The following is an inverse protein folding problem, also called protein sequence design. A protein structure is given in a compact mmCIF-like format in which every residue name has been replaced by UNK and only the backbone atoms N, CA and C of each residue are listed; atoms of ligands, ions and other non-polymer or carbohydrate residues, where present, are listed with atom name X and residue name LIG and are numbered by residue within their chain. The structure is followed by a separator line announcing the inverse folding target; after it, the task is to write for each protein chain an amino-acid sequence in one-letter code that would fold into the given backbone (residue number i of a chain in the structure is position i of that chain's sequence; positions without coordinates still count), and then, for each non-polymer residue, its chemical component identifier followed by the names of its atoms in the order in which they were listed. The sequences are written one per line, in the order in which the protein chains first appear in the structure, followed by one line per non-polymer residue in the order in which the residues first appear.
data_IF_997374858904
#
_entry.id   IF_997374858904
#
_cell.length_a   1.000
_cell.length_b   1.000
_cell.length_c   1.000
_cell.angle_alpha   90.00
_cell.angle_beta   90.00
_cell.angle_gamma   90.00
#
_symmetry.space_group_name_H-M   'P 1'
#
loop_
_entity.id
_entity.type
_entity.pdbx_description
1 polymer ?
#
# COMPACT_ATOMS: atom_id res chain seq x y z
N UNK A 1 12.27 11.05 12.59
CA UNK A 1 11.30 9.69 12.90
C UNK A 1 12.11 9.76 14.02
N UNK A 2 11.32 9.24 15.17
CA UNK A 2 11.62 9.00 16.55
C UNK A 2 11.68 7.10 16.33
N UNK A 3 12.99 6.89 17.15
CA UNK A 3 13.24 5.55 17.17
C UNK A 3 12.77 4.79 18.13
N UNK A 4 11.85 3.95 17.86
CA UNK A 4 11.11 3.47 18.64
C UNK A 4 11.34 2.25 18.99
N UNK A 5 12.47 1.48 18.33
CA UNK A 5 12.56 -0.57 18.23
C UNK A 5 14.21 -0.15 18.74
N UNK A 6 14.46 -0.38 20.36
CA UNK A 6 15.67 -0.56 20.38
C UNK A 6 15.73 -1.97 21.56
N UNK A 7 16.63 -2.41 21.94
CA UNK A 7 17.09 -3.43 23.03
C UNK A 7 16.19 -3.44 24.41
N UNK A 8 16.16 -2.16 25.05
CA UNK A 8 14.94 -1.94 25.94
C UNK A 8 13.33 -1.22 25.64
N UNK A 9 13.53 -1.88 23.99
CA UNK A 9 12.05 -1.46 24.11
C UNK A 9 11.50 -2.52 23.02
N UNK A 10 10.21 -2.86 22.15
CA UNK A 10 9.86 -4.28 21.77
C UNK A 10 10.20 -4.57 20.51
N UNK A 11 10.57 -5.33 19.65
CA UNK A 11 10.91 -5.51 18.47
C UNK A 11 9.71 -5.59 17.24
N UNK A 12 8.93 -6.06 17.43
CA UNK A 12 7.39 -6.00 17.20
C UNK A 12 6.50 -6.01 18.21
N UNK A 13 5.22 -5.56 17.99
CA UNK A 13 4.43 -5.68 19.45
C UNK A 13 3.40 -6.93 19.41
N UNK A 14 2.66 -7.16 20.16
CA UNK A 14 1.99 -8.59 20.22
C UNK A 14 0.70 -7.59 19.05
N UNK A 15 0.44 -7.07 18.66
CA UNK A 15 -0.62 -7.11 17.84
C UNK A 15 -0.32 -6.69 16.70
N UNK A 16 0.56 -6.82 16.41
CA UNK A 16 2.01 -6.85 14.75
C UNK A 16 2.24 -8.41 14.69
N UNK A 17 2.76 -8.94 15.85
CA UNK A 17 2.81 -10.35 15.73
C UNK A 17 1.46 -10.90 15.60
N UNK A 18 0.26 -11.08 16.20
CA UNK A 18 -0.62 -11.50 16.32
C UNK A 18 -1.01 -11.29 14.28
N UNK A 19 -1.05 -10.12 13.76
CA UNK A 19 -1.23 -9.36 12.12
C UNK A 19 -0.44 -10.21 11.83
N UNK A 20 0.48 -10.43 12.07
CA UNK A 20 1.71 -11.31 10.84
C UNK A 20 1.41 -12.94 10.86
N UNK A 21 1.02 -13.82 12.24
CA UNK A 21 0.62 -15.04 12.22
C UNK A 21 -0.74 -15.02 11.71
N UNK A 22 -1.58 -14.26 11.88
CA UNK A 22 -2.84 -13.99 10.71
C UNK A 22 -2.59 -13.81 9.14
N UNK A 23 -1.58 -13.28 8.90
CA UNK A 23 -1.45 -13.40 7.21
C UNK A 23 -0.14 -14.45 7.03
N UNK A 24 0.49 -14.84 7.82
CA UNK A 24 0.81 -16.19 7.90
C UNK A 24 0.00 -17.28 7.33
N UNK A 25 -0.69 -17.27 8.22
CA UNK A 25 -2.18 -18.51 8.19
C UNK A 25 -2.92 -18.89 6.96
N UNK A 26 -3.33 -17.59 6.45
CA UNK A 26 -3.70 -17.11 5.25
C UNK A 26 -2.79 -17.13 3.84
N UNK A 27 -1.01 -17.76 3.75
CA UNK A 27 -0.32 -17.91 2.85
C UNK A 27 0.57 -18.87 3.23
N UNK A 28 0.02 -20.21 3.32
CA UNK A 28 0.69 -21.34 3.42
C UNK A 28 1.20 -21.43 2.46
N UNK A 29 2.75 -22.29 3.08
CA UNK A 29 3.28 -22.94 1.61
C UNK A 29 3.58 -24.21 0.94
N UNK A 30 3.28 -24.86 0.32
CA UNK A 30 2.82 -26.22 -0.52
C UNK A 30 4.08 -26.71 -0.18
N UNK A 31 4.24 -27.62 -0.04
CA UNK A 31 5.38 -28.67 -0.10
C UNK A 31 4.34 -30.44 0.03
N UNK A 32 5.60 -31.26 -0.61
CA UNK A 32 5.53 -32.66 -0.90
C UNK A 32 5.42 -33.23 -0.15
N UNK A 33 6.18 -32.98 1.16
CA UNK A 33 7.03 -33.04 2.73
C UNK A 33 5.96 -33.83 4.02
N UNK A 34 4.82 -33.20 3.67
CA UNK A 34 3.75 -33.05 4.36
C UNK A 34 2.65 -33.76 3.77
N UNK A 35 1.68 -34.77 5.01
CA UNK A 35 0.39 -35.67 4.56
C UNK A 35 -0.38 -34.17 4.03
N UNK A 36 -0.36 -33.34 4.86
CA UNK A 36 -1.43 -31.85 4.54
C UNK A 36 -1.17 -31.04 3.14
N UNK A 37 -0.11 -31.32 2.63
CA UNK A 37 0.62 -30.76 1.44
C UNK A 37 0.89 -29.03 1.91
N UNK A 38 0.94 -28.97 2.56
CA UNK A 38 1.50 -27.63 3.34
C UNK A 38 2.09 -27.15 5.28
N UNK A 39 3.18 -26.62 4.64
CA UNK A 39 4.18 -26.52 6.04
C UNK A 39 4.38 -25.02 6.30
N UNK A 40 3.98 -24.90 7.18
CA UNK A 40 4.68 -22.99 7.76
C UNK A 40 3.78 -22.05 6.46
N UNK A 41 4.63 -20.82 6.78
CA UNK A 41 4.69 -19.97 5.40
C UNK A 41 6.01 -18.86 5.02
N UNK A 42 5.94 -18.70 3.71
CA UNK A 42 6.98 -17.92 3.16
C UNK A 42 6.55 -16.38 3.22
N UNK A 43 5.02 -15.87 4.01
CA UNK A 43 5.06 -14.56 4.08
C UNK A 43 5.89 -13.52 5.11
N UNK A 44 6.30 -12.88 4.87
CA UNK A 44 7.81 -12.00 5.70
C UNK A 44 6.81 -10.98 5.91
N UNK A 45 7.43 -10.14 7.41
CA UNK A 45 6.71 -8.57 7.80
C UNK A 45 7.92 -8.28 7.95
N UNK A 46 7.76 -6.76 7.28
CA UNK A 46 9.15 -5.88 7.44
C UNK A 46 8.34 -4.76 8.12
N UNK A 47 9.12 -4.53 9.08
CA UNK A 47 9.55 -3.18 10.07
C UNK A 47 10.21 -1.93 9.39
N UNK A 48 9.89 -0.70 8.69
CA UNK A 48 10.43 0.53 8.63
C UNK A 48 10.59 1.25 9.35
N UNK A 49 11.73 1.84 10.20
CA UNK A 49 11.76 2.24 12.10
C UNK A 49 13.10 3.22 11.77
N UNK A 50 13.29 4.22 12.79
CA UNK A 50 14.43 4.68 13.15
C UNK A 50 14.92 4.42 13.75
N UNK A 51 16.73 4.27 13.47
CA UNK A 51 17.99 3.70 14.01
C UNK A 51 17.73 4.74 15.04
N UNK A 52 19.29 4.29 16.14
CA UNK A 52 19.68 5.23 17.28
C UNK A 52 20.20 6.41 16.30
N UNK A 53 20.82 6.34 14.91
CA UNK A 53 21.72 7.54 13.80
C UNK A 53 20.42 8.18 13.35
N UNK A 54 19.10 8.00 13.74
CA UNK A 54 17.55 8.81 12.73
C UNK A 54 17.54 8.14 11.78
N UNK A 55 18.62 7.02 11.53
CA UNK A 55 18.45 6.64 9.79
C UNK A 55 17.12 5.67 9.53
N UNK A 56 16.53 5.67 8.50
CA UNK A 56 15.78 4.44 7.93
C UNK A 56 16.39 3.00 8.12
N UNK A 57 15.48 2.32 8.90
CA UNK A 57 16.29 0.85 9.03
C UNK A 57 14.95 0.11 8.48
N UNK A 58 15.17 -1.37 8.25
CA UNK A 58 14.11 -2.21 7.93
C UNK A 58 14.81 -3.46 8.50
N UNK A 59 13.61 -3.69 9.73
CA UNK A 59 13.56 -4.94 10.43
C UNK A 59 12.81 -5.87 9.83
N UNK A 60 13.27 -7.07 9.40
CA UNK A 60 12.42 -8.22 8.62
C UNK A 60 12.43 -9.62 10.00
N UNK A 61 11.06 -9.74 9.72
CA UNK A 61 10.13 -10.97 10.49
C UNK A 61 9.58 -11.52 9.63
N UNK A 62 9.36 -12.94 10.74
CA UNK A 62 8.68 -14.27 10.92
C UNK A 62 7.83 -13.90 11.87
N UNK A 63 6.74 -14.76 11.98
CA UNK A 63 6.10 -15.55 13.31
C UNK A 63 6.77 -17.10 13.56
N UNK A 64 6.65 -18.12 14.02
CA UNK A 64 7.02 -19.20 14.14
C UNK A 64 5.69 -20.25 13.77
N UNK A 65 5.76 -21.15 13.63
CA UNK A 65 4.27 -22.03 13.23
C UNK A 65 3.53 -22.41 14.70
N UNK A 66 4.33 -22.53 15.29
CA UNK A 66 3.55 -21.88 16.92
C UNK A 66 3.06 -20.86 17.11
N UNK A 67 3.43 -19.64 16.68
CA UNK A 67 2.73 -18.42 16.93
C UNK A 67 1.36 -18.55 15.90
N UNK A 68 1.62 -18.73 14.73
CA UNK A 68 0.28 -18.75 13.68
C UNK A 68 -0.73 -19.85 14.23
N UNK A 69 -0.43 -20.96 14.73
CA UNK A 69 -1.42 -22.23 15.09
C UNK A 69 -1.81 -21.43 16.40
N UNK A 70 -1.03 -20.72 16.68
CA UNK A 70 -2.41 -19.93 18.83
C UNK A 70 -2.68 -18.96 17.76
N UNK A 71 -2.60 -17.96 16.87
CA UNK A 71 -3.42 -16.97 16.06
C UNK A 71 -4.84 -17.95 15.28
N UNK A 72 -4.41 -19.20 14.90
CA UNK A 72 -5.62 -19.50 13.85
C UNK A 72 -6.45 -20.18 15.44
N UNK A 73 -5.84 -20.41 16.23
CA UNK A 73 -6.97 -20.88 17.61
C UNK A 73 -7.59 -19.99 18.38
N UNK A 74 -7.58 -18.87 18.05
CA UNK A 74 -7.92 -17.52 18.32
C UNK A 74 -7.42 -17.37 20.18
N UNK A 75 -6.00 -18.06 20.15
CA UNK A 75 -5.66 -18.12 21.84
C UNK A 75 -4.52 -16.73 22.07
N UNK A 76 -4.06 -16.02 20.81
CA UNK A 76 -3.63 -15.06 21.54
C UNK A 76 -3.90 -13.60 21.76
N UNK A 77 -3.81 -12.89 22.70
CA UNK A 77 -4.54 -11.41 22.63
C UNK A 77 -3.70 -10.26 23.06
N UNK A 78 -3.31 -9.26 22.23
CA UNK A 78 -2.96 -8.04 22.70
C UNK A 78 -2.54 -7.59 24.03
N UNK A 79 -1.84 -7.57 24.56
CA UNK A 79 -2.02 -6.59 26.24
C UNK A 79 -1.79 -5.29 26.26
N UNK A 80 -2.02 -4.26 27.33
CA UNK A 80 -1.36 -2.93 27.43
C UNK A 80 0.10 -3.04 27.46
N UNK A 81 0.91 -3.64 27.25
CA UNK A 81 2.53 -3.77 27.16
C UNK A 81 2.60 -4.77 26.17
N UNK A 82 3.08 -3.89 24.93
CA UNK A 82 3.21 -4.29 23.36
C UNK A 82 4.44 -5.49 22.85
N UNK A 83 5.74 -5.25 24.76
CA UNK A 83 6.61 -7.12 24.22
C UNK A 83 5.86 -8.16 25.07
N UNK A 84 4.67 -8.31 25.25
CA UNK A 84 3.63 -9.63 26.10
C UNK A 84 2.41 -9.36 25.09
N UNK A 85 1.60 -10.90 24.96
CA UNK A 85 1.15 -11.52 24.92
C UNK A 85 0.27 -12.64 25.81
N UNK A 86 -1.22 -12.20 25.70
CA UNK A 86 -1.67 -12.83 26.70
C UNK A 86 -2.65 -14.23 26.34
N UNK A 87 -1.96 -15.37 26.85
CA UNK A 87 -2.76 -16.85 26.24
C UNK A 87 -4.38 -16.55 27.08
N UNK A 88 -5.52 -16.62 26.40
CA UNK A 88 -6.88 -16.54 26.41
C UNK A 88 -6.98 -17.76 27.66
N UNK A 89 -8.14 -17.40 28.69
CA UNK A 89 -8.54 -18.20 30.11
C UNK A 89 -9.68 -18.27 29.59
N UNK A 90 -10.41 -17.72 28.65
CA UNK A 90 -11.96 -17.77 28.46
C UNK A 90 -12.22 -17.91 27.15
N UNK A 91 -13.09 -19.29 26.60
CA UNK A 91 -13.12 -19.22 25.68
C UNK A 91 -14.04 -18.10 25.07
N UNK A 92 -14.35 -17.41 23.30
CA UNK A 92 -15.20 -16.92 22.93
C UNK A 92 -16.49 -17.73 22.45
N UNK A 93 -16.47 -19.00 22.47
CA UNK A 93 -17.64 -19.51 21.71
C UNK A 93 -17.45 -20.89 22.64
N UNK A 94 -18.80 -21.89 22.92
CA UNK A 94 -18.92 -22.88 23.52
C UNK A 94 -17.72 -24.18 23.05
N UNK A 95 -17.92 -24.33 21.72
CA UNK A 95 -16.92 -25.32 21.72
C UNK A 95 -15.39 -24.85 20.95
N UNK A 96 -15.25 -23.57 21.62
CA UNK A 96 -13.82 -23.28 21.65
C UNK A 96 -12.93 -24.14 23.07
N UNK A 97 -11.90 -25.24 22.99
CA UNK A 97 -11.12 -25.81 23.45
C UNK A 97 -9.66 -24.92 23.88
N UNK A 98 -9.80 -24.24 25.17
CA UNK A 98 -8.01 -23.84 25.16
C UNK A 98 -7.18 -24.89 26.42
N UNK A 99 -6.20 -24.45 25.45
CA UNK A 99 -5.01 -25.34 25.92
C UNK A 99 -4.08 -24.59 27.04
N UNK A 100 -3.34 -25.20 28.27
CA UNK A 100 -2.20 -24.26 28.72
C UNK A 100 -1.05 -24.39 27.32
N UNK A 101 -0.64 -23.17 27.46
CA UNK A 101 0.38 -22.76 27.19
C UNK A 101 1.57 -22.25 27.93
N UNK A 102 2.79 -22.77 27.42
CA UNK A 102 3.79 -23.11 28.35
C UNK A 102 5.40 -22.28 27.33
N UNK A 103 6.29 -21.57 28.20
CA UNK A 103 7.72 -21.30 27.54
C UNK A 103 8.86 -21.79 28.18
N UNK A 104 9.62 -21.98 27.81
CA UNK A 104 11.28 -22.48 28.22
C UNK A 104 11.63 -21.39 28.41
N UNK A 105 12.57 -20.75 29.48
CA UNK A 105 13.69 -19.47 29.64
C UNK A 105 14.61 -20.47 30.24
N UNK A 106 15.95 -19.75 30.04
CA UNK A 106 16.84 -19.48 30.82
C UNK A 106 17.29 -18.91 31.89
N UNK A 107 17.42 -19.40 33.34
CA UNK A 107 17.60 -18.64 34.30
C UNK A 107 18.94 -18.64 34.24
N UNK A 108 18.96 -17.11 35.50
CA UNK A 108 20.82 -16.94 35.41
C UNK A 108 21.50 -17.82 36.02
N UNK A 109 21.23 -18.84 36.13
CA UNK A 109 22.53 -19.93 36.11
C UNK A 109 22.26 -21.21 35.18
N UNK A 110 21.80 -21.11 33.86
CA UNK A 110 21.97 -21.38 32.64
C UNK A 110 21.04 -22.84 32.35
N UNK A 111 19.74 -22.98 33.64
CA UNK A 111 18.93 -23.86 33.53
C UNK A 111 18.08 -23.45 33.20
N UNK A 112 17.08 -24.35 32.27
CA UNK A 112 16.19 -24.24 31.30
C UNK A 112 14.74 -24.71 32.62
N UNK A 113 13.94 -23.70 32.05
CA UNK A 113 12.61 -23.57 33.53
C UNK A 113 11.52 -23.21 32.46
N UNK A 114 10.47 -23.57 33.01
CA UNK A 114 9.53 -23.99 32.55
C UNK A 114 7.84 -22.91 33.31
N UNK A 115 7.94 -21.98 32.19
CA UNK A 115 6.41 -20.58 32.47
C UNK A 115 5.39 -21.03 31.90
N UNK A 116 4.64 -20.29 32.38
CA UNK A 116 2.82 -20.01 32.24
C UNK A 116 3.27 -19.28 31.14
N UNK A 117 2.55 -19.31 29.78
CA UNK A 117 2.53 -18.07 28.96
C UNK A 117 1.16 -16.53 29.30
N UNK A 118 0.79 -16.65 30.59
CA UNK A 118 0.11 -15.66 30.63
C UNK A 118 0.69 -14.77 31.69
N UNK A 119 1.51 -14.26 31.48
CA UNK A 119 2.02 -13.39 29.91
C UNK A 119 2.90 -14.09 29.01
N UNK A 120 2.89 -13.96 27.79
CA UNK A 120 3.85 -14.79 26.75
C UNK A 120 4.65 -13.76 26.12
N UNK A 121 5.98 -13.58 26.65
CA UNK A 121 6.95 -12.59 25.96
C UNK A 121 7.12 -12.75 24.40
N UNK A 122 6.62 -11.94 23.06
CA UNK A 122 6.32 -11.91 21.67
C UNK A 122 7.58 -12.39 21.22
N UNK A 123 8.43 -11.49 21.80
CA UNK A 123 10.06 -12.56 21.11
C UNK A 123 10.17 -14.09 21.18
N UNK A 124 9.79 -14.26 21.98
CA UNK A 124 9.56 -16.10 21.57
C UNK A 124 8.93 -16.76 20.40
N UNK A 125 8.12 -15.96 20.06
CA UNK A 125 7.12 -16.20 18.80
C UNK A 125 7.58 -15.75 17.20
N UNK A 126 8.77 -15.11 17.68
CA UNK A 126 9.40 -13.97 16.38
C UNK A 126 10.98 -14.99 15.74
N UNK A 127 11.21 -15.03 14.40
CA UNK A 127 11.83 -15.09 13.69
C UNK A 127 12.24 -14.01 13.02
N UNK A 128 13.55 -13.86 13.51
CA UNK A 128 14.73 -12.90 12.71
C UNK A 128 14.61 -13.19 10.67
N UNK A 129 14.27 -12.50 10.23
CA UNK A 129 14.77 -11.92 8.47
C UNK A 129 15.53 -11.14 8.21
N UNK A 130 17.02 -11.61 7.37
CA UNK A 130 17.14 -10.47 7.06
C UNK A 130 17.32 -9.57 5.40
N UNK A 131 17.51 -8.96 6.27
CA UNK A 131 16.81 -7.73 5.11
C UNK A 131 18.11 -6.81 4.44
N UNK A 132 18.16 -6.56 3.33
CA UNK A 132 19.08 -5.85 2.26
C UNK A 132 18.61 -5.56 1.09
N UNK A 133 19.46 -4.66 0.76
CA UNK A 133 19.46 -3.95 -0.90
C UNK A 133 20.25 -4.39 -1.45
N UNK A 134 19.99 -4.97 -2.80
CA UNK A 134 21.33 -5.34 -3.62
C UNK A 134 22.51 -3.99 -3.63
N UNK A 135 23.50 -4.77 -4.11
CA UNK A 135 24.43 -3.80 -4.51
C UNK A 135 24.26 -3.15 -5.29
N UNK A 136 24.06 -3.95 -6.26
CA UNK A 136 23.81 -3.41 -8.05
C UNK A 136 21.93 -3.58 -8.15
N UNK A 137 21.31 -2.47 -8.25
CA UNK A 137 20.51 -2.77 -8.17
C UNK A 137 19.61 -3.28 -9.43
N UNK A 138 18.98 -4.42 -9.67
CA UNK A 138 18.33 -5.09 -10.57
C UNK A 138 16.78 -4.69 -10.09
N UNK A 139 16.07 -3.76 -11.47
CA UNK A 139 14.92 -3.84 -11.67
C UNK A 139 14.12 -4.68 -12.36
N UNK A 140 13.05 -4.97 -12.19
CA UNK A 140 12.08 -5.83 -12.84
C UNK A 140 11.01 -4.70 -13.73
N UNK A 141 10.47 -3.78 -12.84
CA UNK A 141 10.10 -2.69 -12.80
C UNK A 141 10.78 -1.99 -13.66
N UNK A 142 10.51 -0.61 -14.97
CA UNK A 142 10.82 0.13 -14.75
C UNK A 142 10.51 1.29 -14.00
N UNK A 143 12.03 2.16 -14.13
CA UNK A 143 11.73 3.72 -13.17
C UNK A 143 11.15 4.60 -14.37
N UNK A 144 10.48 5.42 -13.79
CA UNK A 144 9.49 6.51 -14.93
C UNK A 144 10.78 7.23 -15.25
N UNK A 145 10.61 7.51 -16.32
CA UNK A 145 11.74 8.98 -16.73
C UNK A 145 11.02 10.03 -15.88
N UNK A 146 9.98 10.39 -16.24
CA UNK A 146 9.84 11.81 -15.31
C UNK A 146 8.47 12.15 -14.62
N UNK A 147 7.25 11.63 -15.25
CA UNK A 147 5.95 11.33 -14.53
C UNK A 147 5.72 10.23 -13.62
N UNK A 148 5.61 10.11 -12.63
CA UNK A 148 5.37 8.78 -12.19
C UNK A 148 3.82 8.57 -12.21
N UNK A 149 3.35 7.23 -12.71
CA UNK A 149 2.21 6.97 -12.09
C UNK A 149 1.06 6.72 -10.92
N UNK A 150 0.40 7.41 -10.47
CA UNK A 150 -0.24 7.46 -8.85
C UNK A 150 -0.20 6.00 -8.23
N UNK A 151 0.50 5.69 -7.05
CA UNK A 151 -0.05 4.85 -6.27
C UNK A 151 -1.34 4.62 -5.65
N UNK A 152 -2.16 3.38 -6.17
CA UNK A 152 -3.31 2.94 -5.47
C UNK A 152 -3.62 3.42 -4.08
N UNK A 153 -4.89 3.63 -3.71
CA UNK A 153 -5.23 3.81 -2.34
C UNK A 153 -4.89 5.07 -1.40
N UNK A 154 -4.62 5.97 -2.36
CA UNK A 154 -3.44 7.35 -2.04
C UNK A 154 -4.40 8.45 -2.15
N UNK A 155 -5.56 8.57 -2.44
CA UNK A 155 -6.49 9.50 -2.92
C UNK A 155 -6.48 10.91 -2.00
N UNK A 156 -6.33 9.77 -0.65
CA UNK A 156 -6.87 10.92 0.80
C UNK A 156 -5.11 11.88 0.81
N UNK A 157 -3.83 11.50 -0.04
CA UNK A 157 -3.15 12.04 0.01
C UNK A 157 -2.63 12.76 -1.46
N UNK A 158 -3.85 12.89 -1.68
CA UNK A 158 -3.81 13.97 -3.36
C UNK A 158 -3.22 13.09 -4.57
N UNK A 159 -3.12 11.84 -4.34
CA UNK A 159 -2.44 11.28 -5.63
C UNK A 159 -3.86 10.17 -6.06
N UNK A 160 -3.81 10.85 -7.29
CA UNK A 160 -5.23 10.03 -7.81
C UNK A 160 -5.03 9.30 -8.59
N UNK A 161 -5.26 7.92 -9.34
CA UNK A 161 -4.94 7.49 -10.84
C UNK A 161 -6.21 7.44 -11.39
N UNK A 162 -5.66 8.03 -12.78
CA UNK A 162 -6.25 8.18 -13.93
C UNK A 162 -6.69 10.20 -14.80
N UNK A 163 -7.24 9.84 -15.32
CA UNK A 163 -7.94 11.46 -15.46
C UNK A 163 -6.09 12.12 -16.06
N UNK A 164 -6.20 13.00 -15.08
CA UNK A 164 -4.68 13.95 -15.81
C UNK A 164 -3.24 13.46 -15.35
N UNK A 165 -3.29 12.18 -14.40
CA UNK A 165 -1.95 11.35 -14.05
C UNK A 165 -2.21 10.53 -15.43
N UNK A 166 -3.24 9.76 -15.66
CA UNK A 166 -2.45 9.05 -17.18
C UNK A 166 -2.39 9.88 -18.27
N UNK A 167 -2.90 10.87 -18.31
CA UNK A 167 -2.83 11.40 -19.76
C UNK A 167 -1.13 11.95 -19.46
N UNK A 168 -0.76 12.20 -18.76
CA UNK A 168 0.47 12.94 -18.42
C UNK A 168 1.50 11.88 -18.39
N UNK A 169 1.40 11.10 -17.79
CA UNK A 169 1.83 9.49 -17.84
C UNK A 169 1.60 9.14 -19.65
N UNK A 170 1.15 8.93 -19.73
CA UNK A 170 0.74 8.32 -21.24
C UNK A 170 1.69 9.05 -22.26
N UNK A 171 1.32 10.74 -22.32
CA UNK A 171 2.29 11.62 -23.18
C UNK A 171 3.64 11.28 -23.02
N UNK A 172 4.24 10.53 -21.99
CA UNK A 172 5.57 10.48 -22.15
C UNK A 172 6.48 9.40 -22.71
N UNK A 173 5.34 8.47 -23.24
CA UNK A 173 5.60 7.40 -23.88
C UNK A 173 5.22 7.51 -25.53
N UNK A 174 6.39 6.88 -26.41
CA UNK A 174 5.80 6.29 -27.92
C UNK A 174 5.25 5.26 -27.92
N UNK A 175 4.70 4.44 -28.99
CA UNK A 175 4.07 2.81 -28.96
C UNK A 175 5.26 2.07 -29.14
N UNK A 176 6.63 2.99 -29.34
CA UNK A 176 7.68 1.95 -29.52
C UNK A 176 8.53 1.86 -27.92
N UNK A 177 7.93 2.52 -26.71
CA UNK A 177 8.44 2.56 -25.86
C UNK A 177 7.24 2.12 -24.64
N UNK A 178 6.00 1.31 -25.67
CA UNK A 178 5.27 0.73 -24.70
C UNK A 178 5.16 -0.14 -23.76
N UNK A 179 6.66 -1.06 -23.87
CA UNK A 179 7.35 -1.70 -22.93
C UNK A 179 7.81 -1.57 -21.62
N UNK A 180 8.15 -0.03 -22.02
CA UNK A 180 8.49 0.64 -20.61
C UNK A 180 7.58 1.28 -19.95
N UNK A 181 6.60 1.55 -20.60
CA UNK A 181 5.19 2.44 -19.71
C UNK A 181 4.53 1.08 -19.26
N UNK A 182 4.55 -0.20 -19.86
CA UNK A 182 3.54 -0.94 -19.20
C UNK A 182 4.65 -1.59 -18.35
N UNK A 183 5.87 -1.70 -17.96
CA UNK A 183 6.73 -2.45 -17.16
C UNK A 183 6.50 -1.78 -15.57
N UNK A 184 5.49 -1.28 -15.55
CA UNK A 184 4.78 -0.39 -13.87
C UNK A 184 3.79 -1.29 -13.40
N UNK A 185 4.35 -1.72 -12.08
CA UNK A 185 3.04 -2.43 -11.46
C UNK A 185 1.83 -1.65 -10.97
N UNK A 186 1.84 -0.37 -10.53
CA UNK A 186 0.82 0.22 -10.39
C UNK A 186 -0.14 0.60 -11.25
N UNK A 187 0.30 0.86 -12.84
CA UNK A 187 -0.13 0.81 -14.22
C UNK A 187 -0.84 -0.36 -14.58
N UNK A 188 -0.49 -1.54 -14.77
CA UNK A 188 -0.35 -2.51 -14.61
C UNK A 188 -1.68 -2.83 -14.19
N UNK A 189 -1.92 -2.89 -12.54
CA UNK A 189 -3.21 -3.14 -12.07
C UNK A 189 -4.15 -2.05 -12.18
N UNK A 190 -3.83 -0.93 -12.56
CA UNK A 190 -4.67 0.01 -12.94
C UNK A 190 -5.52 -0.28 -14.19
N UNK A 191 -4.85 -0.79 -15.54
CA UNK A 191 -5.50 -1.40 -16.42
C UNK A 191 -5.72 -2.93 -15.82
N UNK A 192 -6.26 -3.56 -14.94
CA UNK A 192 -6.58 -4.82 -14.30
C UNK A 192 -7.88 -4.68 -13.64
N UNK A 193 -8.10 -3.30 -13.40
CA UNK A 193 -8.95 -2.61 -12.19
C UNK A 193 -10.51 -2.35 -13.17
N UNK A 194 -9.49 -1.33 -14.37
CA UNK A 194 -10.56 -0.15 -14.82
C UNK A 194 -11.33 -1.07 -15.63
N UNK A 195 -12.44 -0.45 -15.96
CA UNK A 195 -13.82 -1.53 -17.03
C UNK A 195 -13.91 -0.71 -18.39
N UNK A 196 -12.64 0.27 -18.79
CA UNK A 196 -12.53 0.44 -20.01
C UNK A 196 -11.35 -0.85 -20.34
N UNK A 197 -10.36 -0.63 -20.36
CA UNK A 197 -8.99 -1.89 -20.28
C UNK A 197 -9.21 -2.65 -19.52
N UNK A 198 -9.08 -3.73 -19.77
CA UNK A 198 -8.76 -5.01 -19.31
C UNK A 198 -7.56 -5.72 -19.98
N UNK A 199 -6.10 -5.68 -19.88
CA UNK A 199 -5.12 -6.20 -19.63
C UNK A 199 -5.75 -8.14 -19.92
N UNK A 200 -5.03 -9.07 -21.15
CA UNK A 200 -5.10 -10.30 -21.30
C UNK A 200 -3.50 -10.46 -20.57
N UNK A 201 -3.74 -12.28 -20.66
CA UNK A 201 -2.32 -13.01 -20.18
C UNK A 201 -0.90 -12.16 -21.05
N UNK A 202 -1.50 -11.92 -22.25
CA UNK A 202 -0.50 -11.18 -23.04
C UNK A 202 0.60 -10.17 -22.70
N UNK A 203 0.22 -9.38 -22.18
CA UNK A 203 0.83 -8.37 -21.89
C UNK A 203 1.56 -8.68 -20.03
N UNK A 204 0.81 -9.15 -19.56
CA UNK A 204 1.53 -9.85 -18.31
C UNK A 204 2.44 -10.87 -18.93
N UNK A 205 2.57 -11.69 -19.96
CA UNK A 205 3.83 -12.91 -20.57
C UNK A 205 4.52 -11.64 -21.33
N UNK A 206 4.11 -10.73 -21.95
CA UNK A 206 5.54 -9.92 -22.86
C UNK A 206 6.19 -8.52 -22.01
N UNK A 207 5.56 -8.37 -20.66
CA UNK A 207 6.21 -7.80 -19.36
C UNK A 207 7.22 -8.85 -18.67
N UNK A 208 6.49 -10.16 -18.56
CA UNK A 208 7.30 -10.89 -17.70
C UNK A 208 8.80 -11.53 -18.43
N UNK A 209 8.87 -11.41 -19.40
CA UNK A 209 9.79 -11.93 -20.52
C UNK A 209 10.30 -10.53 -21.47
N UNK A 210 10.30 -9.24 -20.80
CA UNK A 210 10.48 -8.56 -21.86
C UNK A 210 10.62 -8.62 -23.52
N UNK A 211 9.56 -8.76 -23.97
CA UNK A 211 9.31 -9.22 -25.33
C UNK A 211 8.50 -7.55 -25.23
N UNK A 212 9.68 -6.77 -25.98
CA UNK A 212 9.11 -5.31 -26.60
C UNK A 212 8.30 -5.47 -28.07
N UNK A 213 8.17 -6.89 -28.76
CA UNK A 213 7.16 -6.38 -29.77
C UNK A 213 5.91 -7.50 -29.93
N UNK A 214 6.03 -8.08 -28.70
CA UNK A 214 4.74 -8.89 -27.85
C UNK A 214 3.77 -7.86 -26.88
N UNK A 215 4.53 -6.72 -26.71
CA UNK A 215 3.97 -5.83 -25.79
C UNK A 215 3.42 -4.46 -26.53
N UNK A 216 4.33 -4.25 -27.73
CA UNK A 216 3.87 -3.28 -29.07
C UNK A 216 2.93 -3.85 -29.89
N UNK A 217 2.30 -5.05 -30.06
CA UNK A 217 1.34 -5.71 -30.95
C UNK A 217 0.54 -5.42 -30.07
N UNK A 218 0.09 -6.09 -28.65
CA UNK A 218 -1.21 -6.09 -27.56
C UNK A 218 -1.63 -4.75 -27.58
N UNK A 219 -0.91 -3.23 -27.64
CA UNK A 219 -0.78 -2.06 -27.50
C UNK A 219 -1.74 -1.69 -28.63
N UNK A 220 -1.66 -2.76 -30.21
CA UNK A 220 -2.38 -2.49 -31.77
C UNK A 220 -3.00 -2.94 -31.77
N UNK A 221 -3.03 -4.14 -31.04
CA UNK A 221 -4.45 -5.21 -31.19
C UNK A 221 -5.56 -4.83 -30.23
N UNK A 222 -5.24 -4.34 -29.14
CA UNK A 222 -6.33 -3.49 -28.15
C UNK A 222 -6.97 -2.27 -28.65
N UNK A 223 -8.57 -3.06 -28.88
CA UNK A 223 -8.81 -1.49 -29.49
C UNK A 223 -9.18 -0.57 -27.96
N UNK A 224 -9.45 -1.06 -26.95
CA UNK A 224 -10.07 -0.50 -25.57
C UNK A 224 -8.71 0.45 -25.36
N UNK A 225 -7.12 0.01 -25.63
CA UNK A 225 -6.51 0.62 -24.86
C UNK A 225 -6.05 1.74 -26.07
N UNK A 226 -6.53 1.64 -26.89
CA UNK A 226 -6.12 2.92 -28.12
C UNK A 226 -7.33 3.86 -27.86
N UNK A 227 -8.63 3.57 -27.33
CA UNK A 227 -9.91 4.45 -27.02
C UNK A 227 -9.18 5.35 -25.97
N UNK A 228 -8.33 4.26 -25.01
CA UNK A 228 -8.05 4.83 -23.69
C UNK A 228 -7.45 6.14 -23.64
N UNK A 229 -6.20 5.67 -24.61
CA UNK A 229 -5.57 6.65 -25.11
C UNK A 229 -5.27 7.86 -25.72
N UNK A 230 -6.80 8.14 -26.87
CA UNK A 230 -7.25 8.85 -27.35
C UNK A 230 -7.74 9.68 -26.75
N UNK A 231 -8.95 9.05 -25.57
CA UNK A 231 -9.29 9.87 -25.06
C UNK A 231 -8.41 10.81 -23.71
N UNK A 232 -7.04 10.04 -23.51
CA UNK A 232 -6.09 10.89 -22.75
C UNK A 232 -5.19 12.20 -23.77
N UNK A 233 -5.72 11.81 -25.03
CA UNK A 233 -4.91 13.25 -25.66
C UNK A 233 -6.04 14.07 -25.71
N UNK A 234 -6.85 14.06 -25.49
CA UNK A 234 -8.37 14.74 -26.03
C UNK A 234 -8.33 15.74 -24.43
N UNK A 235 -7.78 14.98 -23.21
CA UNK A 235 -8.49 15.38 -22.21
C UNK A 235 -6.48 16.77 -21.72
N UNK A 236 -5.75 15.96 -22.42
CA UNK A 236 -4.23 16.51 -22.33
C UNK A 236 -4.27 17.66 -23.17
N UNK A 237 -5.09 18.02 -24.15
CA UNK A 237 -5.49 19.00 -24.87
C UNK A 237 -6.01 20.44 -24.43
N UNK A 238 -6.83 19.77 -23.77
CA UNK A 238 -7.77 20.66 -22.76
C UNK A 238 -7.00 21.66 -21.86
N UNK A 239 -6.10 21.04 -21.01
CA UNK A 239 -5.13 21.48 -20.11
C UNK A 239 -3.53 22.28 -20.72
N UNK A 240 -3.44 21.99 -21.84
CA UNK A 240 -2.32 22.74 -22.41
C UNK A 240 -2.26 24.30 -23.32
N UNK A 241 -3.72 24.65 -23.16
CA UNK A 241 -4.02 25.83 -23.85
C UNK A 241 -3.48 26.73 -22.88
N UNK A 242 -3.74 26.81 -21.63
CA UNK A 242 -3.73 28.13 -20.99
C UNK A 242 -1.76 28.34 -20.33
N UNK A 243 -1.32 28.21 -20.82
CA UNK A 243 0.03 28.87 -20.43
C UNK A 243 0.96 29.20 -21.56
N UNK A 244 0.59 30.03 -22.26
CA UNK A 244 0.93 30.97 -23.48
C UNK A 244 0.12 32.18 -23.65
N UNK A 245 0.63 33.54 -22.93
CA UNK A 245 0.42 34.69 -23.26
C UNK A 245 -0.61 35.44 -24.00
N UNK A 246 -1.32 36.14 -23.48
CA UNK A 246 -1.94 37.10 -23.35
C UNK A 246 -2.95 37.86 -24.68
N UNK A 247 -3.94 37.90 -24.97
CA UNK A 247 -5.06 38.62 -25.34
C UNK A 247 -6.32 38.01 -25.15
N UNK A 248 -7.54 38.59 -24.66
CA UNK A 248 -8.64 38.65 -25.03
C UNK A 248 -9.67 37.26 -24.60
N UNK A 249 -9.97 37.32 -23.60
CA UNK A 249 -11.81 36.66 -23.60
C UNK A 249 -12.36 36.26 -24.50
N UNK A 250 -13.13 35.24 -23.90
CA UNK A 250 -13.64 34.62 -22.92
C UNK A 250 -14.39 33.03 -22.73
N UNK A 251 -14.29 32.94 -21.39
CA UNK A 251 -14.78 31.59 -20.56
C UNK A 251 -14.81 31.58 -19.53
N UNK A 252 -16.30 31.67 -18.73
CA UNK A 252 -15.98 32.32 -16.95
C UNK A 252 -15.35 32.03 -16.37
N UNK A 253 -14.84 32.18 -15.62
CA UNK A 253 -13.92 32.10 -14.40
C UNK A 253 -15.56 33.34 -13.41
N UNK A 254 -16.08 32.00 -12.81
CA UNK A 254 -17.06 32.73 -11.81
C UNK A 254 -16.41 33.15 -10.53
N UNK A 255 -16.15 34.30 -10.82
CA UNK A 255 -15.27 34.89 -9.29
C UNK A 255 -16.77 35.23 -8.35
N UNK A 256 -16.69 34.82 -7.37
CA UNK A 256 -17.46 34.86 -6.04
C UNK A 256 -17.08 35.86 -5.01
N UNK A 257 -17.99 36.33 -4.77
CA UNK A 257 -17.19 37.50 -3.06
C UNK A 257 -18.44 37.45 -1.87
N UNK A 258 -17.87 37.47 -1.15
CA UNK A 258 -18.41 36.82 0.12
C UNK A 258 -18.70 38.59 0.71
N UNK A 259 -20.35 38.07 1.46
CA UNK A 259 -20.97 39.33 2.00
C UNK A 259 -20.35 39.64 3.28
N UNK A 260 -20.42 41.02 3.53
CA UNK A 260 -19.35 41.68 4.53
C UNK A 260 -20.58 41.77 6.07
N UNK A 261 -21.70 41.52 5.76
CA UNK A 261 -22.78 41.65 6.95
C UNK A 261 -23.36 40.44 6.93
N UNK A 262 -23.69 38.93 6.03
CA UNK A 262 -23.93 37.81 6.65
C UNK A 262 -23.19 36.70 6.04
N UNK A 263 -21.67 37.22 5.71
CA UNK A 263 -20.90 35.98 5.28
C UNK A 263 -21.25 35.09 3.88
N UNK A 264 -22.45 35.76 3.56
CA UNK A 264 -22.66 34.79 2.67
C UNK A 264 -22.30 35.02 0.62
N UNK A 265 -21.76 33.67 0.08
CA UNK A 265 -20.80 33.75 -1.13
C UNK A 265 -22.13 34.21 -2.08
N UNK A 266 -21.37 34.89 -2.81
CA UNK A 266 -22.24 35.32 -4.23
C UNK A 266 -21.48 35.39 -5.62
N UNK A 267 -22.21 35.29 -6.36
CA UNK A 267 -21.26 35.00 -7.67
C UNK A 267 -21.11 36.20 -8.28
N UNK A 268 -20.07 36.61 -8.81
CA UNK A 268 -20.32 38.17 -9.44
C UNK A 268 -21.23 38.74 -10.44
N UNK A 269 -22.37 38.65 -10.69
CA UNK A 269 -23.62 39.08 -11.54
C UNK A 269 -24.60 39.79 -10.78
N UNK A 270 -24.43 39.89 -9.44
CA UNK A 270 -25.08 40.76 -8.55
C UNK A 270 -24.36 41.99 -7.71
N UNK A 271 -24.96 43.00 -7.88
CA UNK A 271 -24.19 44.44 -7.07
C UNK A 271 -24.76 43.83 -5.15
N UNK A 272 -25.84 43.81 -5.10
CA UNK A 272 -26.84 43.21 -3.58
C UNK A 272 -26.67 41.86 -3.07
N UNK A 273 -26.04 41.38 -1.92
CA UNK A 273 -26.13 40.14 -1.67
C UNK A 273 -27.46 39.41 -1.58
N UNK A 274 -27.11 37.65 -2.22
CA UNK A 274 -28.67 37.06 -2.52
C UNK A 274 -29.46 37.04 -0.74
N UNK A 275 -28.39 36.80 -0.18
CA UNK A 275 -29.70 36.60 1.78
C UNK A 275 -29.85 37.46 2.04
N UNK A 276 -29.42 39.00 1.98
CA UNK A 276 -29.65 39.99 3.07
C UNK A 276 -30.28 41.47 2.46
N UNK A 277 -30.10 41.29 0.49
CA UNK A 277 -30.20 42.29 -0.18
C UNK A 277 -29.36 43.66 0.33
N UNK A 278 -28.34 43.72 0.77
CA UNK A 278 -27.58 44.57 1.21
C UNK A 278 -26.28 44.83 -0.12
N UNK A 279 -25.70 45.71 -0.72
CA UNK A 279 -24.61 46.09 -1.62
C UNK A 279 -24.04 45.76 -0.88
N UNK A 280 -22.63 45.17 -1.79
CA UNK A 280 -21.50 44.64 -1.54
C UNK A 280 -20.42 45.34 -1.14
N UNK A 281 -20.61 46.76 -0.82
CA UNK A 281 -19.97 47.90 -0.24
C UNK A 281 -20.33 48.12 1.03
N UNK A 282 -21.44 48.30 1.49
CA UNK A 282 -22.34 48.91 2.88
C UNK A 282 -21.55 47.64 3.84
#
# INVERSE_FOLDING_TARGET
LLCYCFQESFFLSAEECITAGYLQSKHPNITDYCSDRHFGSKFVTVVASGDEQEQVNFHGWQVSNQCTALVEAELLCPTNHPELAYIRDKPLTETQYLTDVQYTEKNQYGAEVLKDGRPLPVEFLLVDVPTGMPKEPQYTFSVPKSTRFAIENREAMGEVQGGTNLSQYCSEYSLNDFLEQATNFHFLLYLMTNHLVQFTEKLCFAVSTQDREMAIEWARETLNWQQLVAVCHEQGHSNRFVIGQITGHASASTTTWSCKHCTFENSEQRPDCSMCGLPANS
#
